data_IF_972363112445
#
_entry.id   IF_972363112445
#
_cell.length_a   1.000
_cell.length_b   1.000
_cell.length_c   1.000
_cell.angle_alpha   90.00
_cell.angle_beta   90.00
_cell.angle_gamma   90.00
#
_symmetry.space_group_name_H-M   'P 1'
#
loop_
_entity.id
_entity.type
_entity.pdbx_description
1 polymer ?
#
# COMPACT_ATOMS: atom_id res chain seq x y z
N UNK A 1 -21.94 2.80 -2.74
CA UNK A 1 -20.77 3.77 -2.10
C UNK A 1 -21.20 3.82 -0.33
N UNK A 2 -21.65 3.30 0.71
CA UNK A 2 -21.88 3.61 1.78
C UNK A 2 -21.29 4.93 2.74
N UNK A 3 -22.19 6.05 2.79
CA UNK A 3 -21.99 7.66 3.27
C UNK A 3 -21.24 6.78 4.96
N UNK A 4 -20.18 7.87 4.72
CA UNK A 4 -19.71 7.66 6.02
C UNK A 4 -18.47 6.86 6.50
N UNK A 5 -17.87 5.69 5.34
CA UNK A 5 -16.72 5.16 5.55
C UNK A 5 -15.69 5.64 4.90
N UNK A 6 -14.44 5.78 5.06
CA UNK A 6 -13.11 6.47 4.23
C UNK A 6 -12.14 4.97 4.64
N UNK A 7 -11.65 4.45 3.35
CA UNK A 7 -10.70 3.72 3.62
C UNK A 7 -9.24 4.41 3.86
N UNK A 8 -8.82 3.65 5.10
CA UNK A 8 -7.52 4.58 5.42
C UNK A 8 -5.91 3.44 5.40
N UNK A 9 -6.33 2.07 5.23
CA UNK A 9 -5.10 1.52 4.75
C UNK A 9 -5.86 0.23 4.67
N UNK A 10 -4.78 -0.30 4.65
CA UNK A 10 -4.47 -2.19 4.09
C UNK A 10 -3.78 -3.13 5.57
N UNK A 11 -3.95 -3.81 6.43
CA UNK A 11 -3.15 -5.16 7.09
C UNK A 11 -2.51 -5.92 6.04
N UNK A 12 -1.03 -5.80 6.59
CA UNK A 12 -0.56 -6.30 5.36
C UNK A 12 -0.05 -8.13 6.34
N UNK A 13 -0.04 -8.07 7.49
CA UNK A 13 0.31 -9.25 8.27
C UNK A 13 -0.25 -8.71 9.69
N UNK A 14 -0.07 -9.89 10.69
CA UNK A 14 -1.04 -9.85 12.07
C UNK A 14 -0.79 -8.45 12.49
N UNK A 15 0.54 -7.95 12.73
CA UNK A 15 1.39 -6.68 13.51
C UNK A 15 1.06 -5.64 12.61
N UNK A 16 1.10 -5.52 11.41
CA UNK A 16 1.52 -4.75 9.91
C UNK A 16 0.58 -3.96 9.34
N UNK A 17 0.39 -2.70 9.28
CA UNK A 17 -0.61 -1.71 8.87
C UNK A 17 0.09 -0.99 7.44
N UNK A 18 -0.13 -0.69 6.65
CA UNK A 18 0.02 0.54 5.61
C UNK A 18 -0.64 1.57 5.28
N UNK A 19 -0.21 2.36 6.23
CA UNK A 19 -1.57 3.55 6.09
C UNK A 19 -1.16 4.17 4.64
N UNK A 20 -2.15 4.49 4.02
CA UNK A 20 -2.61 4.91 2.66
C UNK A 20 -2.27 6.71 2.86
N UNK A 21 -2.77 7.15 3.66
CA UNK A 21 -2.66 8.92 3.64
C UNK A 21 -1.19 9.40 3.80
N UNK A 22 -0.43 8.29 4.66
CA UNK A 22 1.11 8.85 4.84
C UNK A 22 1.87 8.25 3.83
N UNK A 23 1.59 6.77 3.56
CA UNK A 23 2.28 5.87 2.91
C UNK A 23 3.26 5.33 2.95
N UNK A 24 3.09 4.98 4.42
CA UNK A 24 4.11 3.98 5.31
C UNK A 24 3.29 2.75 5.73
N UNK A 25 4.70 2.11 6.03
CA UNK A 25 4.37 0.36 6.91
C UNK A 25 4.62 0.72 8.36
N UNK A 26 3.61 0.20 9.16
CA UNK A 26 3.47 0.84 10.70
C UNK A 26 3.52 -0.81 11.38
N UNK A 27 4.39 -1.33 12.34
CA UNK A 27 4.17 -2.21 13.36
C UNK A 27 3.26 -1.53 14.09
N UNK A 28 2.57 -2.39 14.70
CA UNK A 28 1.23 -2.36 15.70
C UNK A 28 1.41 -2.56 16.82
N UNK A 29 1.81 -3.32 17.30
CA UNK A 29 2.49 -4.01 18.45
C UNK A 29 4.28 -4.39 18.36
N UNK A 30 4.83 -4.50 19.76
CA UNK A 30 6.17 -4.39 19.82
C UNK A 30 7.34 -3.40 19.37
N UNK A 31 8.47 -3.57 19.23
CA UNK A 31 9.12 -2.25 18.88
C UNK A 31 8.45 -1.53 17.56
N UNK A 32 8.20 -0.18 17.39
CA UNK A 32 7.37 0.08 16.53
C UNK A 32 8.94 0.77 15.40
N UNK A 33 8.55 -0.08 14.64
CA UNK A 33 8.70 0.40 13.15
C UNK A 33 8.25 1.11 12.24
N UNK A 34 8.60 2.08 11.66
CA UNK A 34 7.62 3.15 10.91
C UNK A 34 8.34 3.53 9.12
N UNK A 35 8.20 2.63 8.64
CA UNK A 35 9.12 2.38 7.02
C UNK A 35 8.16 3.62 6.09
N UNK A 36 8.70 4.77 5.61
CA UNK A 36 8.36 5.45 4.65
C UNK A 36 8.56 5.13 3.25
N UNK A 37 7.47 4.39 2.07
CA UNK A 37 7.58 4.62 1.11
C UNK A 37 7.55 5.67 0.44
N UNK A 38 8.88 5.16 -0.80
CA UNK A 38 9.04 6.37 -1.52
C UNK A 38 7.63 6.86 -2.62
N UNK A 39 7.08 7.57 -3.64
CA UNK A 39 6.05 7.96 -4.59
C UNK A 39 5.68 6.91 -5.16
N UNK A 40 6.65 6.26 -5.63
CA UNK A 40 7.03 5.06 -7.03
C UNK A 40 6.49 3.75 -5.70
N UNK A 41 7.02 3.67 -4.94
CA UNK A 41 6.88 2.45 -4.68
C UNK A 41 5.32 2.09 -3.66
N UNK A 42 5.02 3.50 -2.88
CA UNK A 42 3.58 3.30 -2.45
C UNK A 42 2.47 3.42 -4.07
N UNK A 43 2.82 4.27 -4.75
CA UNK A 43 1.93 3.83 -5.76
C UNK A 43 1.47 2.37 -6.25
N UNK A 44 2.92 1.98 -6.38
CA UNK A 44 3.32 0.41 -7.09
C UNK A 44 2.27 -0.99 -5.89
N UNK A 45 2.42 -0.45 -4.76
CA UNK A 45 2.22 -1.24 -3.80
C UNK A 45 0.41 -0.76 -3.41
N UNK A 46 -0.39 0.47 -3.89
CA UNK A 46 -1.69 0.42 -3.74
C UNK A 46 -2.44 0.00 -4.77
N UNK A 47 -1.59 -0.17 -6.29
CA UNK A 47 -2.27 -0.40 -7.04
C UNK A 47 -2.16 -1.88 -7.45
N UNK A 48 -1.62 -2.95 -6.65
CA UNK A 48 -1.23 -4.49 -6.55
C UNK A 48 -2.10 -4.82 -5.15
N UNK A 49 -2.66 -3.67 -4.28
CA UNK A 49 -3.38 -4.49 -2.61
C UNK A 49 -4.86 -3.53 -3.76
N UNK A 50 -5.48 -3.04 -4.53
CA UNK A 50 -6.40 -2.98 -5.15
C UNK A 50 -6.82 -3.63 -6.04
N UNK A 51 -5.92 -4.32 -7.09
CA UNK A 51 -6.33 -5.09 -8.32
C UNK A 51 -5.63 -6.63 -8.19
N UNK A 52 -4.40 -6.66 -7.87
CA UNK A 52 -3.80 -7.66 -7.65
C UNK A 52 -4.44 -8.76 -6.13
N UNK A 53 -5.20 -8.64 -5.36
CA UNK A 53 -6.03 -9.23 -4.46
C UNK A 53 -6.72 -10.11 -5.40
N UNK A 54 -7.01 -9.60 -6.54
CA UNK A 54 -8.32 -10.63 -7.12
C UNK A 54 -8.00 -11.18 -8.27
N UNK A 55 -7.24 -10.36 -9.28
CA UNK A 55 -6.45 -11.31 -10.16
C UNK A 55 -5.06 -10.72 -10.42
N UNK A 56 -4.69 -11.59 -11.89
CA UNK A 56 -3.12 -10.83 -12.30
C UNK A 56 -3.12 -9.72 -12.60
N UNK A 57 -1.84 -9.28 -12.48
CA UNK A 57 -1.78 -7.61 -12.79
C UNK A 57 -0.94 -8.02 -13.57
N UNK A 58 -1.07 -7.09 -15.10
CA UNK A 58 0.23 -7.74 -15.99
C UNK A 58 1.50 -6.49 -15.29
N UNK A 59 2.73 -6.90 -16.39
CA UNK A 59 3.62 -6.33 -16.47
C UNK A 59 3.34 -4.82 -16.96
N UNK A 60 2.82 -4.69 -18.24
CA UNK A 60 2.08 -3.56 -19.05
C UNK A 60 1.46 -2.92 -18.30
N UNK A 61 0.80 -3.69 -17.49
CA UNK A 61 -0.27 -2.58 -17.05
C UNK A 61 0.48 -1.71 -15.49
N UNK A 62 0.84 -2.36 -15.04
CA UNK A 62 1.89 -1.79 -13.83
C UNK A 62 2.92 -0.65 -14.76
N UNK A 63 3.53 -0.77 -15.68
CA UNK A 63 4.11 -0.10 -16.87
C UNK A 63 3.31 1.59 -16.85
N UNK A 64 1.79 1.30 -17.27
CA UNK A 64 0.95 2.18 -17.43
C UNK A 64 0.29 2.82 -16.34
N UNK A 65 0.12 2.34 -15.41
CA UNK A 65 -0.39 2.92 -14.31
C UNK A 65 0.44 3.18 -12.98
N UNK A 66 1.37 2.75 -12.96
CA UNK A 66 2.66 3.23 -12.20
C UNK A 66 3.41 4.23 -12.79
N UNK A 67 3.85 4.30 -13.70
CA UNK A 67 5.07 5.35 -14.49
C UNK A 67 4.44 5.90 -15.12
N UNK A 68 3.42 5.85 -16.39
CA UNK A 68 2.91 6.34 -17.49
C UNK A 68 2.27 7.33 -17.03
N UNK A 69 0.76 7.12 -16.38
CA UNK A 69 0.13 8.14 -15.86
C UNK A 69 0.62 8.98 -14.93
N UNK A 70 1.99 8.45 -14.39
CA UNK A 70 2.55 9.59 -13.39
C UNK A 70 3.80 10.49 -13.88
N UNK A 71 3.31 10.50 -15.29
CA UNK A 71 4.56 11.03 -16.11
C UNK A 71 5.86 10.82 -15.65
N UNK A 72 6.03 9.55 -15.80
CA UNK A 72 7.55 8.67 -15.51
C UNK A 72 7.76 7.51 -16.84
N UNK A 73 8.74 7.75 -17.26
CA UNK A 73 9.03 6.23 -18.20
C UNK A 73 9.28 5.18 -17.59
N UNK A 74 8.58 4.69 -18.10
CA UNK A 74 8.50 3.35 -17.94
C UNK A 74 9.71 2.16 -18.35
N UNK A 75 10.36 1.19 -17.65
CA UNK A 75 10.92 0.11 -18.19
C UNK A 75 10.94 -0.89 -17.45
N UNK A 76 10.88 -2.57 -18.22
CA UNK A 76 10.78 -3.89 -17.29
C UNK A 76 12.31 -3.26 -16.07
N UNK A 77 13.68 -3.09 -16.27
CA UNK A 77 14.39 -2.49 -15.39
C UNK A 77 14.09 -2.00 -14.07
N UNK A 78 13.11 -1.22 -14.24
CA UNK A 78 12.64 0.01 -13.46
C UNK A 78 11.76 -0.61 -12.69
N UNK A 79 10.57 -1.12 -13.63
CA UNK A 79 9.82 -2.03 -12.81
C UNK A 79 10.54 -3.01 -11.56
N UNK A 80 11.57 -3.94 -12.28
CA UNK A 80 11.84 -4.49 -11.06
C UNK A 80 12.92 -4.49 -9.80
N UNK A 81 13.32 -3.07 -10.21
CA UNK A 81 14.40 -2.58 -9.21
C UNK A 81 12.91 -2.18 -8.01
N UNK A 82 12.09 -1.18 -8.33
CA UNK A 82 10.83 -0.86 -7.47
C UNK A 82 10.37 -2.04 -6.92
N UNK A 83 10.07 -3.23 -7.63
CA UNK A 83 9.22 -4.39 -6.72
C UNK A 83 10.13 -4.97 -6.11
N UNK A 84 11.89 -4.94 -6.66
CA UNK A 84 13.18 -5.44 -5.30
C UNK A 84 13.02 -4.45 -4.43
N UNK A 85 13.43 -3.12 -4.34
CA UNK A 85 13.17 -2.10 -3.38
C UNK A 85 12.02 -2.08 -2.46
N UNK A 86 10.67 -2.32 -2.52
CA UNK A 86 9.69 -2.45 -2.05
C UNK A 86 9.45 -3.41 -1.31
N UNK A 87 9.69 -4.89 -1.80
CA UNK A 87 9.82 -6.24 -1.20
C UNK A 87 10.87 -6.15 0.21
N UNK A 88 12.12 -5.28 -0.17
CA UNK A 88 13.41 -4.91 0.91
C UNK A 88 12.31 -4.17 1.90
N UNK A 89 11.98 -3.19 1.74
CA UNK A 89 11.23 -1.77 2.43
C UNK A 89 9.71 -2.90 3.37
N UNK A 90 9.20 -3.77 2.99
CA UNK A 90 8.43 -5.02 3.34
C UNK A 90 8.69 -5.25 4.50
N UNK A 91 9.94 -6.31 3.94
CA UNK A 91 10.86 -7.56 4.90
C UNK A 91 11.33 -6.29 6.31
N UNK A 92 11.88 -5.25 5.88
CA UNK A 92 12.29 -4.09 6.98
C UNK A 92 10.70 -3.97 8.10
N UNK A 93 9.99 -3.94 7.67
CA UNK A 93 8.74 -3.64 8.79
C UNK A 93 8.41 -5.11 9.20
N UNK A 94 8.81 -6.23 8.62
CA UNK A 94 8.66 -8.04 9.42
C UNK A 94 7.44 -8.50 8.18
N UNK A 95 6.95 -7.82 6.99
CA UNK A 95 6.34 -8.41 6.49
C UNK A 95 6.91 -9.84 5.28
N UNK A 96 6.26 -10.31 5.34
CA UNK A 96 6.51 -11.89 5.10
C UNK A 96 7.11 -11.58 3.28
N UNK A 97 7.84 -12.02 2.07
CA UNK A 97 8.60 -11.90 1.11
C UNK A 97 7.66 -12.47 0.05
N UNK A 98 6.38 -13.39 0.52
CA UNK A 98 5.49 -13.95 -0.32
C UNK A 98 4.25 -13.09 -0.38
N UNK A 99 4.20 -11.67 0.30
CA UNK A 99 3.19 -10.94 -0.13
C UNK A 99 3.00 -10.74 -1.51
N UNK A 100 4.23 -10.32 -2.27
CA UNK A 100 4.13 -9.98 -3.65
C UNK A 100 4.55 -11.03 -4.18
N UNK A 101 3.31 -11.62 -5.30
CA UNK A 101 4.25 -13.04 -6.17
C UNK A 101 4.22 -12.48 -7.43
N UNK A 102 5.26 -13.45 -8.13
CA UNK A 102 5.74 -12.88 -9.67
C UNK A 102 5.28 -14.12 -9.86
N UNK A 103 4.52 -14.27 -11.52
CA UNK A 103 4.12 -15.07 -12.54
C UNK A 103 4.99 -14.70 -13.46
N UNK A 104 6.36 -15.52 -13.82
CA UNK A 104 6.92 -15.25 -14.82
C UNK A 104 6.68 -14.89 -16.34
N UNK A 105 7.06 -14.24 -16.66
CA UNK A 105 6.56 -13.39 -18.03
C UNK A 105 5.46 -13.08 -17.98
N UNK A 106 4.24 -12.83 -17.06
CA UNK A 106 3.25 -12.36 -17.02
C UNK A 106 2.93 -11.01 -16.01
N UNK A 107 3.26 -10.88 -14.83
CA UNK A 107 2.53 -10.07 -14.03
C UNK A 107 3.13 -10.81 -12.29
N UNK A 108 1.92 -9.66 -11.74
CA UNK A 108 2.41 -9.82 -9.98
C UNK A 108 0.83 -10.02 -9.64
N UNK A 109 0.62 -10.88 -8.37
CA UNK A 109 -0.66 -10.41 -7.64
C UNK A 109 -0.26 -10.57 -6.31
N UNK A 110 -1.55 -9.97 -5.33
CA UNK A 110 -0.87 -9.81 -4.29
C UNK A 110 -1.53 -11.56 -3.31
N UNK A 111 -0.59 -11.60 -2.12
CA UNK A 111 -0.60 -12.97 -1.42
C UNK A 111 -1.70 -12.84 -0.54
N UNK A 112 -3.38 -12.93 -0.82
CA UNK A 112 -4.41 -12.21 0.01
C UNK A 112 -4.34 -12.72 1.43
N UNK A 113 -4.19 -14.21 1.99
CA UNK A 113 -4.49 -14.47 3.19
C UNK A 113 -4.60 -13.51 4.42
N UNK A 114 -3.53 -12.90 4.48
CA UNK A 114 -3.29 -11.72 5.37
C UNK A 114 -3.53 -10.46 5.05
N UNK A 115 -4.49 -10.39 3.96
CA UNK A 115 -4.60 -8.40 3.48
C UNK A 115 -5.98 -8.54 3.57
N UNK A 116 -6.39 -7.92 4.53
CA UNK A 116 -7.97 -7.00 4.73
C UNK A 116 -7.35 -5.56 4.61
N UNK A 117 -8.72 -4.91 4.19
CA UNK A 117 -8.84 -3.29 4.32
C UNK A 117 -9.31 -3.05 5.49
N UNK A 118 -8.99 -1.54 5.38
CA UNK A 118 -8.94 -1.22 6.95
C UNK A 118 -9.74 0.51 6.95
N UNK A 119 -10.97 0.64 7.57
CA UNK A 119 -11.77 1.39 7.21
C UNK A 119 -12.18 2.60 8.50
N UNK A 120 -11.95 3.63 8.35
CA UNK A 120 -12.66 4.67 9.40
C UNK A 120 -13.75 4.61 9.35
N UNK A 121 -14.62 5.22 10.18
CA UNK A 121 -16.28 5.43 10.31
C UNK A 121 -16.21 6.87 10.72
N UNK A 122 -16.63 7.48 10.10
CA UNK A 122 -17.07 8.63 10.67
C UNK A 122 -18.69 8.83 11.14
N UNK A 123 -19.53 9.15 12.41
CA UNK A 123 -20.59 8.87 12.02
C UNK A 123 -21.35 10.49 12.12
N UNK A 124 -22.58 10.42 11.15
CA UNK A 124 -23.19 11.65 10.47
C UNK A 124 -23.41 12.97 11.98
N UNK A 125 -22.77 13.68 11.94
CA UNK A 125 -23.12 14.62 13.12
C UNK A 125 -21.75 14.73 14.07
N UNK A 126 -20.71 13.90 13.96
CA UNK A 126 -19.30 13.83 14.71
C UNK A 126 -18.79 15.20 14.61
N UNK A 127 -18.43 16.13 14.97
CA UNK A 127 -17.12 17.25 14.83
C UNK A 127 -16.26 17.04 14.78
N UNK A 128 -15.14 17.51 14.36
CA UNK A 128 -14.18 17.47 14.39
C UNK A 128 -13.49 18.26 15.74
N UNK A 129 -13.12 17.22 16.70
CA UNK A 129 -12.30 17.58 18.14
C UNK A 129 -11.04 17.87 17.95
N UNK A 130 -10.25 18.06 16.67
CA UNK A 130 -9.20 17.89 16.37
C UNK A 130 -9.25 18.82 15.20
N UNK A 131 -9.55 20.31 16.28
CA UNK A 131 -8.65 21.17 15.91
C UNK A 131 -9.11 22.56 16.90
N UNK A 132 -8.82 21.96 18.08
CA UNK A 132 -8.57 23.80 18.83
C UNK A 132 -7.28 23.17 19.62
N UNK A 133 -5.92 23.75 18.95
CA UNK A 133 -4.53 24.13 19.72
C UNK A 133 -5.37 25.39 20.24
N UNK A 134 -5.07 25.76 21.62
CA UNK A 134 -5.25 27.18 21.93
C UNK A 134 -4.18 28.15 21.50
N UNK A 135 -4.51 28.82 20.93
CA UNK A 135 -4.20 30.13 20.65
C UNK A 135 -3.33 30.39 21.82
N UNK A 136 -1.81 30.11 21.41
CA UNK A 136 -0.81 30.80 22.48
C UNK A 136 -0.20 31.95 21.76
#
# INVERSE_FOLDING_TARGET
MTKGYKLLGYKLADNIFYCLHHREIITLRGTRTQVQLRSTMACLLEYLLAHGRERLVSDEELMINVWEKNNLRPSAQRLWQVIQSLKSRLHQAGVESALIIRVKCAGYYINNVYVAEIYSYKPPGMMNYINTSPAG
#
